data_IF_827089142472
#
_entry.id   IF_827089142472
#
_cell.length_a   1.000
_cell.length_b   1.000
_cell.length_c   1.000
_cell.angle_alpha   90.00
_cell.angle_beta   90.00
_cell.angle_gamma   90.00
#
_symmetry.space_group_name_H-M   'P 1'
#
loop_
_entity.id
_entity.type
_entity.pdbx_description
1 polymer ?
#
# COMPACT_ATOMS: atom_id res chain seq x y z
N UNK A 1 -3.31 -3.42 -2.79
CA UNK A 1 -2.36 -4.02 -3.16
C UNK A 1 -1.71 -3.79 -1.56
N UNK A 2 -0.95 -2.58 -0.89
CA UNK A 2 -0.85 -2.81 0.15
C UNK A 2 -1.85 -3.25 1.39
N UNK A 3 -2.91 -2.94 1.42
CA UNK A 3 -3.90 -3.26 2.34
C UNK A 3 -4.63 -4.87 1.90
N UNK A 4 -4.47 -5.50 0.32
CA UNK A 4 -4.44 -6.89 0.11
C UNK A 4 -3.21 -7.45 0.83
N UNK A 5 -2.21 -7.13 0.95
CA UNK A 5 -1.20 -7.78 1.81
C UNK A 5 -1.32 -7.93 3.38
N UNK A 6 -1.96 -7.06 3.77
CA UNK A 6 -1.80 -6.51 5.18
C UNK A 6 -3.75 -7.06 6.00
N UNK A 7 -4.09 -7.40 5.00
CA UNK A 7 -6.04 -8.18 5.11
C UNK A 7 -5.66 -9.42 4.44
N UNK A 8 -4.14 -10.17 4.27
CA UNK A 8 -4.50 -11.22 2.97
C UNK A 8 -5.81 -12.36 4.09
N UNK A 9 -5.06 -12.67 5.53
CA UNK A 9 -5.30 -13.70 6.22
C UNK A 9 -6.62 -13.76 6.76
N UNK A 10 -7.34 -12.59 6.87
CA UNK A 10 -8.35 -11.92 7.55
C UNK A 10 -9.96 -12.33 6.08
N UNK A 11 -9.15 -12.07 5.13
CA UNK A 11 -9.86 -12.44 3.62
C UNK A 11 -10.18 -14.13 3.09
N UNK A 12 -8.62 -14.52 3.79
CA UNK A 12 -8.76 -15.81 3.25
C UNK A 12 -10.04 -17.05 3.67
N UNK A 13 -10.13 -16.36 5.29
CA UNK A 13 -10.80 -16.55 6.40
C UNK A 13 -12.29 -16.89 6.17
N UNK A 14 -12.71 -15.12 5.21
CA UNK A 14 -14.05 -14.90 4.84
C UNK A 14 -13.76 -15.66 3.34
N UNK A 15 -13.13 -15.97 2.95
CA UNK A 15 -13.33 -16.93 1.75
C UNK A 15 -13.47 -15.86 0.30
N UNK A 16 -12.58 -14.76 0.62
CA UNK A 16 -13.05 -13.71 -0.32
C UNK A 16 -11.62 -13.35 -0.98
N UNK A 17 -11.62 -13.33 -2.25
CA UNK A 17 -10.59 -13.03 -3.23
C UNK A 17 -10.11 -11.91 -3.13
N UNK A 18 -8.64 -11.84 -3.13
CA UNK A 18 -8.13 -10.71 -3.41
C UNK A 18 -6.84 -10.69 -4.21
N UNK A 19 -5.52 -10.05 -4.06
CA UNK A 19 -4.60 -10.04 -5.11
C UNK A 19 -3.47 -11.24 -4.81
N UNK A 20 -3.28 -11.60 -3.35
CA UNK A 20 -2.49 -12.58 -2.91
C UNK A 20 -2.97 -13.57 -3.57
N UNK A 21 -4.25 -13.95 -3.00
CA UNK A 21 -5.19 -15.29 -3.07
C UNK A 21 -4.72 -15.28 -5.08
N UNK A 22 -4.88 -14.46 -6.00
CA UNK A 22 -4.79 -14.38 -7.30
C UNK A 22 -3.61 -14.69 -7.81
N UNK A 23 -2.14 -14.36 -7.24
CA UNK A 23 -0.89 -14.98 -7.36
C UNK A 23 -1.05 -16.07 -7.36
N UNK A 24 -1.73 -16.72 -6.31
CA UNK A 24 -1.28 -18.40 -6.21
C UNK A 24 -2.21 -18.69 -6.94
N UNK A 25 -3.25 -18.59 -7.13
CA UNK A 25 -4.45 -19.12 -8.28
C UNK A 25 -3.43 -19.32 -10.02
N UNK A 26 -2.77 -18.28 -9.67
CA UNK A 26 -2.43 -17.99 -11.24
C UNK A 26 -0.95 -19.16 -11.09
N UNK A 27 -0.16 -19.30 -10.50
CA UNK A 27 0.74 -20.09 -10.08
C UNK A 27 0.26 -21.19 -9.71
N UNK A 28 -1.37 -21.87 -9.79
CA UNK A 28 -1.13 -23.41 -9.31
C UNK A 28 -0.84 -23.66 -8.42
N UNK A 29 -0.68 -23.03 -7.40
CA UNK A 29 0.23 -23.27 -5.52
C UNK A 29 1.22 -23.84 -5.58
N UNK A 30 2.29 -22.93 -7.17
CA UNK A 30 4.05 -23.43 -7.47
C UNK A 30 4.51 -22.56 -6.37
N UNK A 31 3.74 -21.46 -5.62
CA UNK A 31 4.44 -20.81 -5.07
C UNK A 31 3.83 -20.45 -3.73
N UNK A 32 4.41 -19.84 -2.49
CA UNK A 32 3.95 -20.02 -1.10
C UNK A 32 3.02 -18.27 -0.69
N UNK A 33 2.52 -18.44 0.31
CA UNK A 33 1.59 -17.59 0.50
C UNK A 33 2.54 -16.31 0.90
N UNK A 34 3.82 -16.09 1.76
CA UNK A 34 4.63 -15.11 1.84
C UNK A 34 5.46 -15.24 0.35
N UNK A 35 5.97 -16.13 -1.07
CA UNK A 35 6.03 -15.52 -1.66
C UNK A 35 5.21 -14.93 -2.95
N UNK A 36 3.64 -15.49 -2.92
CA UNK A 36 2.46 -14.33 -3.00
C UNK A 36 2.60 -13.17 -2.86
N UNK A 37 2.69 -12.82 -1.70
CA UNK A 37 2.65 -11.69 -1.12
C UNK A 37 3.87 -11.08 -1.43
N UNK A 38 4.90 -11.44 -1.37
CA UNK A 38 5.94 -10.80 -2.16
C UNK A 38 6.25 -10.17 -3.31
N UNK A 39 5.50 -11.27 -4.28
CA UNK A 39 5.13 -10.62 -5.68
C UNK A 39 4.44 -9.45 -5.78
N UNK A 40 3.33 -9.34 -4.61
CA UNK A 40 2.23 -8.19 -4.85
C UNK A 40 3.15 -6.89 -4.32
N UNK A 41 4.03 -7.10 -2.89
CA UNK A 41 4.89 -5.86 -2.91
C UNK A 41 5.85 -5.96 -3.76
N UNK A 42 6.38 -6.21 -4.49
CA UNK A 42 7.39 -5.90 -5.61
C UNK A 42 6.55 -5.28 -6.59
N UNK A 43 5.36 -5.32 -6.73
CA UNK A 43 4.22 -4.27 -7.44
C UNK A 43 3.64 -2.97 -7.11
N UNK A 44 3.87 -3.17 -5.82
CA UNK A 44 3.83 -2.04 -4.96
C UNK A 44 4.63 -1.33 -5.25
N UNK A 45 6.05 -1.77 -4.96
CA UNK A 45 7.39 -0.83 -4.92
C UNK A 45 7.82 -0.41 -6.17
N UNK A 46 7.15 -1.16 -7.29
CA UNK A 46 7.39 -0.56 -8.65
C UNK A 46 6.47 0.64 -9.00
N UNK A 47 5.21 0.54 -8.75
CA UNK A 47 4.55 1.43 -9.00
C UNK A 47 4.40 2.85 -7.93
N UNK A 48 5.06 2.49 -7.05
CA UNK A 48 5.49 3.58 -6.07
C UNK A 48 6.51 4.33 -6.54
N UNK A 49 7.32 4.12 -7.32
CA UNK A 49 8.69 4.44 -7.34
C UNK A 49 8.52 5.21 -9.02
N UNK A 50 7.44 4.88 -9.54
CA UNK A 50 6.84 5.39 -10.82
C UNK A 50 5.97 6.66 -10.92
N UNK A 51 4.79 6.80 -9.96
CA UNK A 51 3.95 7.31 -9.10
C UNK A 51 5.26 8.39 -8.73
N UNK A 52 6.23 8.45 -7.95
CA UNK A 52 7.18 9.10 -7.67
C UNK A 52 7.76 10.14 -8.49
N UNK A 53 8.31 9.32 -9.87
CA UNK A 53 9.03 9.75 -10.99
C UNK A 53 7.79 11.13 -11.47
N UNK A 54 6.86 10.56 -11.65
CA UNK A 54 5.33 11.69 -12.02
C UNK A 54 5.78 12.90 -11.35
N UNK A 55 5.50 12.79 -9.81
CA UNK A 55 5.34 13.79 -9.00
C UNK A 55 6.82 13.91 -9.19
N UNK A 56 7.80 14.31 -8.67
CA UNK A 56 9.25 14.60 -9.27
C UNK A 56 9.29 15.04 -10.40
N UNK A 57 8.60 15.10 -11.59
CA UNK A 57 8.39 15.65 -13.05
C UNK A 57 7.95 16.96 -12.78
N UNK A 58 8.54 17.98 -12.99
CA UNK A 58 8.51 19.08 -12.89
C UNK A 58 8.70 19.94 -14.28
N UNK A 59 9.77 19.34 -15.06
CA UNK A 59 9.42 20.21 -16.37
C UNK A 59 8.90 19.21 -17.62
N UNK A 60 7.95 19.95 -18.26
CA UNK A 60 7.19 19.23 -19.21
C UNK A 60 6.10 18.76 -19.05
N UNK A 61 5.83 18.69 -17.34
CA UNK A 61 4.60 18.43 -17.19
C UNK A 61 2.94 18.69 -17.16
N UNK A 62 2.14 18.60 -17.74
CA UNK A 62 0.50 18.78 -18.25
C UNK A 62 0.16 18.62 -16.94
N UNK A 63 0.60 18.24 -15.42
CA UNK A 63 -0.03 17.71 -14.53
C UNK A 63 0.05 19.16 -13.71
N UNK A 64 -0.83 19.65 -12.90
CA UNK A 64 -0.56 20.55 -11.91
C UNK A 64 0.38 20.36 -10.34
N UNK A 65 0.44 20.94 -10.10
CA UNK A 65 1.55 20.92 -8.46
C UNK A 65 0.91 20.57 -7.64
N UNK A 66 -0.51 20.97 -7.45
CA UNK A 66 -1.44 20.75 -5.96
C UNK A 66 -2.41 19.43 -6.24
N UNK A 67 -1.84 18.49 -7.41
CA UNK A 67 -2.93 17.27 -7.80
C UNK A 67 -1.57 16.25 -7.81
N UNK A 68 -0.09 16.37 -8.14
CA UNK A 68 0.84 16.13 -7.64
C UNK A 68 1.18 15.76 -6.01
N UNK A 69 1.15 16.86 -5.27
CA UNK A 69 1.34 16.64 -4.37
C UNK A 69 -0.05 16.00 -3.32
N UNK A 70 -1.46 16.20 -3.87
CA UNK A 70 -2.64 15.03 -3.26
C UNK A 70 -1.88 13.44 -3.72
N UNK A 71 -1.37 13.08 -4.95
CA UNK A 71 -1.07 12.15 -4.78
C UNK A 71 -0.29 11.14 -3.97
N UNK A 72 0.65 12.33 -4.10
CA UNK A 72 2.18 12.10 -3.14
C UNK A 72 1.49 11.79 -1.11
N UNK A 73 0.40 12.62 -1.37
CA UNK A 73 -0.01 12.47 0.17
C UNK A 73 -0.73 10.94 0.65
N UNK A 74 -1.42 10.55 -0.84
CA UNK A 74 -1.99 9.45 -0.38
C UNK A 74 -1.02 7.92 -0.56
N UNK A 75 -0.09 8.56 -1.46
CA UNK A 75 1.00 7.51 -1.03
C UNK A 75 1.65 7.12 0.07
N UNK A 76 1.84 7.99 0.81
CA UNK A 76 2.30 8.13 2.20
C UNK A 76 1.41 7.61 3.33
N UNK A 77 -0.26 8.13 2.58
CA UNK A 77 -0.93 7.61 3.88
C UNK A 77 -1.47 6.08 3.78
N UNK A 78 -1.74 5.56 2.47
CA UNK A 78 -1.73 4.21 1.96
C UNK A 78 -0.26 3.39 2.97
N UNK A 79 0.82 4.09 2.63
CA UNK A 79 2.28 3.47 3.92
C UNK A 79 1.59 3.34 4.99
N UNK A 80 1.68 4.28 5.28
CA UNK A 80 1.50 4.46 6.57
C UNK A 80 0.23 3.56 7.77
N UNK A 81 -1.12 2.82 6.96
CA UNK A 81 -2.19 2.59 7.46
C UNK A 81 -2.01 1.49 7.17
N UNK A 82 -1.28 0.69 6.07
CA UNK A 82 -1.07 -0.68 5.58
C UNK A 82 0.78 -1.38 5.26
N UNK A 83 1.31 -0.58 5.70
CA UNK A 83 3.23 -1.18 5.70
C UNK A 83 2.83 -2.07 6.58
N UNK A 84 3.05 -3.44 6.88
CA UNK A 84 3.39 -4.25 7.90
C UNK A 84 5.22 -3.97 8.49
N UNK A 85 5.88 -3.46 7.40
CA UNK A 85 7.50 -3.21 7.18
C UNK A 85 7.82 -2.40 8.34
N UNK A 86 7.19 -1.57 8.54
CA UNK A 86 7.28 -0.50 9.90
C UNK A 86 7.43 -1.44 10.94
N UNK A 87 8.53 -1.49 12.17
CA UNK A 87 8.35 -2.09 13.06
C UNK A 87 8.13 -1.03 13.97
N UNK A 88 7.32 -0.05 14.28
CA UNK A 88 7.67 1.56 14.90
C UNK A 88 5.58 1.75 14.93
N UNK A 89 5.04 1.48 13.99
CA UNK A 89 3.68 1.66 13.71
C UNK A 89 2.70 0.52 13.87
N UNK A 90 2.10 0.77 15.37
CA UNK A 90 1.15 -0.44 15.53
C UNK A 90 -0.17 0.21 15.05
N UNK A 91 -1.01 -0.58 15.01
CA UNK A 91 -2.35 -0.22 15.01
C UNK A 91 -3.30 0.89 15.91
N UNK A 92 -2.43 0.77 16.89
CA UNK A 92 -3.10 1.37 18.53
C UNK A 92 -2.38 3.43 18.23
N UNK A 93 -1.15 3.06 17.82
CA UNK A 93 -0.29 4.50 17.55
C UNK A 93 -0.99 4.91 16.26
N UNK A 94 -1.39 4.24 15.23
CA UNK A 94 -2.18 5.07 13.53
C UNK A 94 -3.45 5.45 14.55
N UNK A 95 -4.19 5.05 14.96
CA UNK A 95 -5.33 5.05 15.51
C UNK A 95 -4.87 6.63 16.89
N UNK A 96 -3.95 6.78 17.37
CA UNK A 96 -3.40 7.82 18.61
C UNK A 96 -3.09 8.81 17.37
N UNK A 97 -2.43 8.96 16.38
CA UNK A 97 -2.11 9.80 15.53
C UNK A 97 -3.17 10.14 14.71
N UNK A 98 -4.08 9.58 14.36
CA UNK A 98 -5.18 9.92 13.86
C UNK A 98 -6.25 10.62 14.50
N UNK A 99 -6.28 10.42 15.59
CA UNK A 99 -6.77 11.14 16.80
C UNK A 99 -6.28 12.45 17.16
N UNK A 100 -5.32 12.55 17.30
CA UNK A 100 -3.92 14.20 17.29
C UNK A 100 -4.62 14.79 16.15
N UNK A 101 -4.49 14.30 14.90
CA UNK A 101 -4.47 15.18 13.84
C UNK A 101 -5.64 15.63 13.62
N UNK A 102 -6.83 14.81 14.47
CA UNK A 102 -8.17 15.60 13.98
C UNK A 102 -8.45 16.82 15.26
N UNK A 103 -8.60 16.05 16.21
CA UNK A 103 -8.68 16.83 17.56
C UNK A 103 -7.68 17.86 18.45
N UNK A 104 -6.35 17.31 17.59
CA UNK A 104 -5.26 18.74 18.16
C UNK A 104 -5.04 19.66 17.08
N UNK A 105 -5.60 20.99 17.41
CA UNK A 105 -5.02 22.27 16.92
C UNK A 105 -3.66 22.33 16.71
#
# INVERSE_FOLDING_TARGET
>A
LLNDIQTFEKEKQERKLNSVSLQLIAEKGAITEEEASSKVFKMVEHHRRELLRLVLLTEGSIIPEVCKNFFWMFGKIGYYLYSSIDEFTSPQQMKEDIQSLIYQP
#
